data_IF_315427752741
#
_entry.id   IF_315427752741
#
_cell.length_a   1.000
_cell.length_b   1.000
_cell.length_c   1.000
_cell.angle_alpha   90.00
_cell.angle_beta   90.00
_cell.angle_gamma   90.00
#
_symmetry.space_group_name_H-M   'P 1'
#
loop_
_entity.id
_entity.type
_entity.pdbx_description
1 polymer ?
#
# COMPACT_ATOMS: atom_id res chain seq x y z
N UNK A 1 -3.61 1.37 -2.89
CA UNK A 1 -2.43 2.04 -2.47
C UNK A 1 -2.28 2.62 -0.11
N UNK A 2 -3.85 3.10 -0.18
CA UNK A 2 -3.53 3.48 1.05
C UNK A 2 -3.83 2.89 1.87
N UNK A 3 -4.26 1.47 2.25
CA UNK A 3 -3.94 0.42 2.97
C UNK A 3 -2.09 0.17 3.30
N UNK A 4 -1.10 0.10 2.21
CA UNK A 4 -0.07 0.01 2.11
C UNK A 4 0.32 0.98 2.55
N UNK A 5 0.19 2.43 2.59
CA UNK A 5 0.93 3.80 3.31
C UNK A 5 0.36 3.63 4.67
N UNK A 6 -0.88 3.12 5.04
CA UNK A 6 -1.18 3.14 6.39
C UNK A 6 -0.62 1.90 7.54
N UNK A 7 -0.16 0.67 6.64
CA UNK A 7 0.76 -0.38 7.40
C UNK A 7 2.15 -0.06 6.94
N UNK A 8 2.68 0.90 6.23
CA UNK A 8 4.25 1.11 5.88
C UNK A 8 4.20 2.14 7.78
N UNK A 9 3.30 3.28 7.93
CA UNK A 9 3.05 4.21 9.29
C UNK A 9 3.14 3.06 10.01
N UNK A 10 2.21 2.39 10.06
CA UNK A 10 2.57 1.39 11.59
C UNK A 10 2.96 0.83 11.64
N UNK A 11 4.74 0.61 10.64
CA UNK A 11 5.83 0.29 11.41
C UNK A 11 7.03 1.86 11.25
N UNK A 12 5.99 2.80 11.75
CA UNK A 12 6.90 3.80 12.24
C UNK A 12 7.56 5.18 10.74
N UNK A 13 6.99 4.63 8.97
CA UNK A 13 7.76 5.26 8.18
C UNK A 13 6.83 6.87 8.15
N UNK A 14 7.40 7.82 8.12
CA UNK A 14 6.29 9.06 7.60
C UNK A 14 5.90 9.17 6.32
N UNK A 15 5.04 9.31 6.45
CA UNK A 15 3.90 8.85 5.07
C UNK A 15 2.97 10.28 4.74
N UNK A 16 2.95 10.89 3.60
CA UNK A 16 1.79 11.67 2.92
C UNK A 16 1.84 11.43 1.60
N UNK A 17 0.70 11.30 0.91
CA UNK A 17 -0.04 10.94 -0.26
C UNK A 17 -0.96 12.27 -1.09
N UNK A 18 -0.81 12.17 -2.31
CA UNK A 18 -1.50 12.38 -3.22
C UNK A 18 -2.77 12.21 -4.06
N UNK A 19 -3.76 12.35 -4.43
CA UNK A 19 -4.57 12.00 -5.55
C UNK A 19 -5.27 12.71 -6.17
N UNK A 20 -6.44 12.25 -7.15
CA UNK A 20 -7.29 13.46 -7.96
C UNK A 20 -8.53 13.21 -7.08
N UNK A 21 -8.95 12.35 -6.40
CA UNK A 21 -9.93 11.59 -6.28
C UNK A 21 -10.65 11.32 -4.92
N UNK A 22 -9.78 12.17 -3.37
CA UNK A 22 -9.57 12.29 -2.23
C UNK A 22 -11.12 12.25 -1.53
N UNK A 23 -11.97 11.10 -1.52
CA UNK A 23 -13.70 11.16 -0.64
C UNK A 23 -13.72 10.03 0.03
N UNK A 24 -14.27 10.08 1.14
CA UNK A 24 -14.83 8.82 1.91
C UNK A 24 -15.50 7.77 0.79
N UNK A 25 -14.94 6.47 1.36
CA UNK A 25 -14.99 6.40 2.97
C UNK A 25 -13.01 6.28 2.56
N UNK A 26 -12.34 6.37 1.59
CA UNK A 26 -10.40 6.54 1.75
C UNK A 26 -10.23 7.78 2.24
N UNK A 27 -10.84 9.06 2.12
CA UNK A 27 -10.24 10.27 2.93
C UNK A 27 -10.34 9.92 4.85
N UNK A 28 -11.53 9.33 5.12
CA UNK A 28 -11.69 9.17 6.48
C UNK A 28 -10.65 8.07 6.79
N UNK A 29 -10.47 7.13 6.26
CA UNK A 29 -9.88 5.96 6.79
C UNK A 29 -8.11 6.27 6.43
N UNK A 30 -7.47 7.55 5.29
CA UNK A 30 -6.46 8.20 6.05
C UNK A 30 -6.08 9.04 6.79
N UNK A 31 -7.27 10.00 7.14
CA UNK A 31 -7.82 10.63 8.54
C UNK A 31 -7.50 10.15 9.89
N UNK A 32 -8.16 8.76 9.99
CA UNK A 32 -8.34 7.97 11.07
C UNK A 32 -7.10 7.94 11.95
N UNK A 33 -5.87 8.02 10.68
CA UNK A 33 -4.30 7.52 10.66
C UNK A 33 -3.28 8.35 10.60
N UNK A 34 -4.10 9.71 10.23
CA UNK A 34 -3.25 10.72 10.27
C UNK A 34 -2.11 10.91 9.29
N UNK A 35 -2.52 10.09 8.21
CA UNK A 35 -1.93 10.68 6.76
C UNK A 35 -2.64 11.65 5.90
N UNK A 36 -1.92 12.48 5.77
CA UNK A 36 -1.66 13.47 4.89
C UNK A 36 -2.41 13.41 3.66
N UNK A 37 -3.19 13.37 2.54
CA UNK A 37 -3.11 13.41 1.46
C UNK A 37 -4.00 14.50 0.50
N UNK A 38 -3.33 14.55 -0.33
CA UNK A 38 -3.86 16.34 -0.58
C UNK A 38 -3.80 15.68 -2.14
N UNK A 39 -4.36 17.20 -3.00
CA UNK A 39 -4.63 16.94 -4.76
C UNK A 39 -2.84 17.49 -4.79
N UNK A 40 -2.71 16.65 -6.36
CA UNK A 40 -1.62 16.65 -7.38
C UNK A 40 -0.83 17.90 -6.84
N UNK A 41 0.20 18.26 -6.83
CA UNK A 41 0.96 19.38 -6.60
C UNK A 41 2.48 19.16 -6.46
N UNK A 42 3.15 19.66 -7.16
CA UNK A 42 4.61 19.26 -7.49
C UNK A 42 4.97 19.53 -5.88
N UNK A 43 4.14 21.08 -5.45
CA UNK A 43 4.65 21.41 -3.55
C UNK A 43 4.65 20.44 -2.72
N UNK A 44 3.89 19.13 -3.41
CA UNK A 44 3.49 17.88 -2.38
C UNK A 44 5.07 17.51 -2.07
N UNK A 45 6.07 17.60 -3.06
CA UNK A 45 7.44 17.10 -2.94
C UNK A 45 8.45 18.04 -2.42
N UNK A 46 8.13 19.29 -2.12
CA UNK A 46 9.26 20.28 -1.17
C UNK A 46 10.24 19.80 0.00
N UNK A 47 9.22 18.96 0.86
CA UNK A 47 10.12 18.19 1.34
C UNK A 47 11.36 17.56 1.58
N UNK A 48 11.45 16.50 0.03
CA UNK A 48 12.58 15.92 -0.74
C UNK A 48 12.26 14.58 0.08
N UNK A 49 10.89 13.71 0.17
CA UNK A 49 11.07 12.73 0.47
C UNK A 49 12.16 11.75 0.19
N UNK A 50 12.81 10.46 0.72
CA UNK A 50 13.41 9.31 1.03
C UNK A 50 13.00 8.66 -0.65
N UNK A 51 11.74 8.46 -0.73
CA UNK A 51 11.00 7.87 -1.99
C UNK A 51 9.88 8.30 -2.37
N UNK A 52 9.61 8.03 -3.51
CA UNK A 52 8.30 8.42 -4.55
C UNK A 52 7.36 7.27 -4.95
N UNK A 53 6.92 6.67 -4.05
CA UNK A 53 6.00 5.57 -4.62
C UNK A 53 4.90 6.20 -5.79
N UNK A 54 4.87 5.64 -7.02
CA UNK A 54 4.06 6.45 -8.29
C UNK A 54 2.91 4.91 -8.43
N UNK A 55 1.81 5.70 -8.36
CA UNK A 55 0.98 4.11 -8.51
C UNK A 55 0.59 4.47 -10.54
N UNK A 56 0.28 2.85 -10.64
CA UNK A 56 0.18 2.36 -12.04
C UNK A 56 -1.05 3.23 -12.32
N UNK A 57 -1.78 4.41 -11.69
CA UNK A 57 -2.71 4.86 -12.34
C UNK A 57 -2.00 6.50 -13.20
N UNK A 58 -0.61 6.79 -12.86
CA UNK A 58 -0.02 8.14 -12.95
C UNK A 58 0.55 7.69 -13.91
N UNK A 59 0.07 8.81 -14.71
CA UNK A 59 0.52 9.27 -16.35
C UNK A 59 1.77 10.81 -16.43
N UNK A 60 1.95 10.46 -17.82
CA UNK A 60 3.11 11.78 -18.36
C UNK A 60 1.87 13.23 -18.08
N UNK A 61 2.43 13.70 -17.47
CA UNK A 61 1.81 15.59 -16.95
C UNK A 61 1.64 15.27 -15.83
N UNK A 62 1.36 14.12 -15.00
CA UNK A 62 1.17 14.57 -13.37
C UNK A 62 2.36 15.39 -12.69
N UNK A 63 2.22 16.67 -12.34
CA UNK A 63 2.73 17.25 -12.06
C UNK A 63 3.99 16.83 -10.49
N UNK A 64 3.60 15.60 -9.93
CA UNK A 64 4.42 15.12 -9.12
C UNK A 64 5.24 13.80 -9.99
N UNK A 65 4.84 13.60 -10.21
CA UNK A 65 5.87 12.60 -11.28
C UNK A 65 6.60 13.59 -12.34
N UNK A 66 6.47 14.50 -12.71
CA UNK A 66 7.49 15.02 -13.45
C UNK A 66 8.18 15.89 -12.63
N UNK A 67 8.08 16.50 -11.54
CA UNK A 67 8.97 17.14 -10.30
C UNK A 67 9.80 15.93 -9.87
N UNK A 68 9.04 14.58 -9.22
CA UNK A 68 10.20 14.21 -9.46
C UNK A 68 11.57 13.21 -9.83
N UNK A 69 10.73 13.42 -11.19
CA UNK A 69 12.20 13.43 -12.49
C UNK A 69 12.62 14.42 -12.30
N UNK A 70 12.27 15.30 -12.68
CA UNK A 70 13.25 16.73 -12.95
C UNK A 70 14.28 16.94 -11.46
N UNK A 71 13.86 16.73 -10.38
CA UNK A 71 14.92 16.83 -9.62
C UNK A 71 15.78 15.53 -8.84
N UNK A 72 15.17 14.46 -9.35
CA UNK A 72 15.93 13.14 -9.80
C UNK A 72 16.19 12.85 -8.17
N UNK A 73 14.42 12.85 -7.98
CA UNK A 73 14.55 12.05 -6.48
C UNK A 73 14.41 10.48 -6.81
N UNK A 74 14.17 9.68 -5.55
CA UNK A 74 14.22 8.35 -5.85
C UNK A 74 12.94 8.04 -5.88
N UNK A 75 12.54 7.12 -6.71
CA UNK A 75 11.16 6.60 -6.98
C UNK A 75 11.47 5.22 -7.43
N UNK A 76 9.87 4.56 -7.01
CA UNK A 76 9.88 3.14 -7.55
C UNK A 76 8.29 3.12 -7.70
N UNK A 77 7.57 1.98 -8.54
CA UNK A 77 6.27 1.56 -8.95
C UNK A 77 5.81 0.79 -7.45
N UNK A 78 4.35 0.86 -6.86
CA UNK A 78 4.02 0.07 -5.80
C UNK A 78 4.51 -1.52 -6.04
N UNK A 79 4.45 -2.02 -7.19
CA UNK A 79 4.81 -3.83 -7.45
C UNK A 79 6.71 -3.63 -6.74
N UNK A 80 7.14 -2.69 -7.38
CA UNK A 80 8.72 -2.68 -6.61
C UNK A 80 8.91 -2.30 -5.36
N UNK A 81 8.33 -1.40 -4.67
CA UNK A 81 8.20 -1.24 -3.34
C UNK A 81 7.78 -2.63 -2.76
N UNK A 82 6.81 -3.12 -2.96
CA UNK A 82 6.22 -4.35 -2.17
C UNK A 82 7.31 -5.51 -2.84
N UNK A 83 7.66 -5.37 -3.67
CA UNK A 83 8.89 -6.97 -3.67
C UNK A 83 9.88 -6.59 -3.02
N UNK A 84 10.68 -5.72 -2.81
CA UNK A 84 12.00 -5.22 -1.97
C UNK A 84 11.94 -5.55 -1.04
N UNK A 85 10.75 -4.71 -0.59
CA UNK A 85 10.66 -4.47 1.45
C UNK A 85 10.14 -5.50 1.99
N UNK A 86 8.61 -6.28 1.16
CA UNK A 86 8.23 -7.35 1.59
C UNK A 86 8.20 -8.55 1.00
N UNK A 87 8.56 -9.21 -0.10
CA UNK A 87 8.17 -10.23 -0.50
C UNK A 87 9.08 -11.46 -0.43
N UNK A 88 10.80 -10.33 -0.70
CA UNK A 88 11.94 -11.10 -0.93
C UNK A 88 11.94 -11.88 0.09
N UNK A 89 12.27 -13.36 0.33
CA UNK A 89 12.47 -14.11 1.46
C UNK A 89 11.36 -14.94 2.18
N UNK A 90 9.97 -14.21 1.50
CA UNK A 90 8.53 -14.39 2.06
C UNK A 90 8.10 -15.60 1.33
N UNK A 91 7.11 -16.44 1.80
CA UNK A 91 6.25 -17.61 1.17
C UNK A 91 5.35 -16.93 0.85
N UNK A 92 5.08 -16.55 -0.21
CA UNK A 92 3.67 -15.56 -1.17
C UNK A 92 2.92 -16.59 -1.30
N UNK A 93 1.70 -16.51 -1.41
CA UNK A 93 0.60 -17.20 -1.35
C UNK A 93 -0.14 -16.02 -2.16
N UNK A 94 -0.32 -16.14 -3.85
CA UNK A 94 -0.70 -15.49 -4.54
C UNK A 94 -2.02 -15.69 -4.85
N UNK A 95 -3.65 -15.10 -4.73
CA UNK A 95 -4.95 -15.68 -4.98
C UNK A 95 -5.07 -14.58 -6.20
N UNK A 96 -5.19 -15.83 -7.53
CA UNK A 96 -5.77 -14.72 -8.74
C UNK A 96 -6.98 -16.10 -8.83
N UNK A 97 -7.68 -15.01 -10.22
CA UNK A 97 -9.37 -15.27 -10.32
C UNK A 97 -9.82 -14.19 -10.80
N UNK A 98 -11.37 -14.50 -11.38
CA UNK A 98 -12.15 -13.71 -11.95
C UNK A 98 -12.97 -13.06 -11.09
N UNK A 99 -13.38 -14.00 -9.79
CA UNK A 99 -14.26 -13.42 -8.79
C UNK A 99 -13.94 -14.41 -7.24
N UNK A 100 -14.32 -13.56 -6.12
CA UNK A 100 -13.80 -14.53 -5.07
C UNK A 100 -12.50 -13.73 -4.60
N UNK A 101 -11.51 -13.49 -5.50
CA UNK A 101 -10.33 -13.53 -4.87
C UNK A 101 -10.04 -12.19 -3.41
N UNK A 102 -10.67 -11.38 -3.16
CA UNK A 102 -10.83 -10.65 -1.81
C UNK A 102 -10.93 -11.58 -0.46
N UNK A 103 -12.20 -12.64 -1.01
CA UNK A 103 -13.45 -13.67 0.06
C UNK A 103 -11.88 -14.68 0.41
N UNK A 104 -11.37 -15.14 -0.43
CA UNK A 104 -10.39 -16.27 -0.38
C UNK A 104 -9.49 -15.87 0.10
N UNK A 105 -8.30 -14.40 -0.01
CA UNK A 105 -7.78 -13.88 0.13
C UNK A 105 -7.73 -13.68 1.74
N UNK A 106 -8.62 -13.45 2.30
CA UNK A 106 -8.93 -13.16 3.52
C UNK A 106 -9.36 -14.27 3.89
N UNK A 107 -9.84 -15.04 3.97
CA UNK A 107 -10.19 -16.43 4.98
C UNK A 107 -8.64 -16.78 5.09
N UNK A 108 -7.81 -16.70 3.98
CA UNK A 108 -6.20 -17.83 3.97
C UNK A 108 -5.86 -16.99 4.99
N UNK A 109 -5.73 -15.55 5.21
CA UNK A 109 -4.77 -15.09 6.02
C UNK A 109 -5.64 -15.29 7.30
N UNK A 110 -6.68 -15.01 7.48
CA UNK A 110 -7.25 -15.37 9.10
C UNK A 110 -6.95 -17.32 9.12
N UNK A 111 -7.23 -18.12 8.55
CA UNK A 111 -6.95 -19.32 8.79
C UNK A 111 -5.13 -19.18 9.03
N UNK A 112 -4.29 -18.64 8.22
CA UNK A 112 -2.70 -18.42 8.41
C UNK A 112 -2.87 -18.21 10.09
N UNK A 113 -3.43 -17.17 10.25
CA UNK A 113 -3.49 -16.08 11.85
C UNK A 113 -3.76 -16.95 12.77
N UNK A 114 -4.99 -17.84 12.73
CA UNK A 114 -5.37 -18.57 13.54
C UNK A 114 -4.73 -19.93 13.83
N UNK A 115 -4.19 -19.80 12.90
CA UNK A 115 -3.12 -21.29 13.35
C UNK A 115 -1.32 -20.52 13.90
N UNK A 116 -1.58 -19.08 14.25
CA UNK A 116 -0.55 -18.82 14.78
C UNK A 116 0.74 -18.22 13.76
N UNK A 117 0.72 -17.93 12.45
CA UNK A 117 1.82 -17.70 11.84
C UNK A 117 1.60 -16.64 11.18
N UNK A 118 0.62 -15.62 11.81
CA UNK A 118 0.89 -14.08 12.06
C UNK A 118 1.29 -13.74 10.70
N UNK A 119 0.48 -13.90 9.11
CA UNK A 119 0.88 -13.12 8.25
C UNK A 119 1.10 -12.03 7.70
N UNK A 120 2.17 -11.62 7.20
CA UNK A 120 1.61 -10.47 6.11
C UNK A 120 0.58 -10.76 5.32
N UNK A 121 -0.06 -9.39 4.98
CA UNK A 121 -0.96 -9.57 3.81
C UNK A 121 -1.29 -7.99 3.41
N UNK A 122 -1.49 -8.39 1.55
CA UNK A 122 -2.15 -6.87 1.22
C UNK A 122 -3.24 -7.57 0.15
N UNK A 123 -4.69 -6.99 0.21
CA UNK A 123 -5.99 -7.90 0.34
C UNK A 123 -6.80 -6.29 -0.95
N UNK A 124 -7.70 -6.32 -1.78
CA UNK A 124 -7.90 -5.33 -2.33
C UNK A 124 -9.20 -4.95 -1.71
N UNK A 125 -9.28 -4.51 -0.55
CA UNK A 125 -10.60 -4.12 0.25
C UNK A 125 -9.77 -4.37 1.53
N UNK A 126 -11.40 -3.98 2.55
CA UNK A 126 -11.32 -4.28 4.04
C UNK A 126 -11.84 -4.97 4.82
N UNK A 127 -10.89 -6.08 4.75
CA UNK A 127 -11.88 -7.45 5.13
C UNK A 127 -12.53 -7.09 6.71
N UNK A 128 -14.32 -7.42 6.86
CA UNK A 128 -14.19 -7.15 8.50
C UNK A 128 -13.60 -8.15 9.44
N UNK A 129 -13.20 -9.12 9.07
CA UNK A 129 -12.79 -10.16 9.85
C UNK A 129 -11.10 -9.75 9.96
N UNK A 130 -10.36 -9.21 9.48
CA UNK A 130 -8.75 -8.45 9.37
C UNK A 130 -9.05 -6.57 9.59
N UNK A 131 -9.61 -6.18 9.58
CA UNK A 131 -10.21 -4.86 10.28
C UNK A 131 -9.14 -3.81 9.08
N UNK A 132 -8.18 -4.32 8.37
CA UNK A 132 -7.85 -3.67 7.52
C UNK A 132 -7.48 -4.32 6.28
N UNK A 133 -6.64 -3.48 4.95
CA UNK A 133 -6.56 -4.43 3.94
C UNK A 133 -4.70 -4.72 3.56
N UNK A 134 -4.29 -4.40 4.24
CA UNK A 134 -2.95 -4.48 4.79
C UNK A 134 -2.29 -4.52 5.74
N UNK A 135 -1.40 -5.52 6.65
CA UNK A 135 -0.82 -5.57 7.39
C UNK A 135 0.59 -6.33 6.76
N UNK A 136 1.95 -5.77 7.65
CA UNK A 136 3.08 -6.47 7.36
C UNK A 136 3.89 -6.70 8.70
N UNK A 137 4.07 -8.20 8.62
CA UNK A 137 4.68 -8.91 9.76
C UNK A 137 6.02 -9.15 9.01
N UNK A 138 6.89 -9.56 10.62
CA UNK A 138 7.97 -10.33 10.29
C UNK A 138 8.01 -12.19 9.70
N UNK A 139 6.32 -12.63 9.82
CA UNK A 139 6.00 -13.69 9.32
C UNK A 139 6.83 -14.43 8.33
N UNK A 140 7.15 -15.20 7.77
CA UNK A 140 7.63 -15.88 6.70
C UNK A 140 5.93 -16.20 5.60
N UNK A 141 5.20 -15.32 6.16
CA UNK A 141 3.84 -15.80 5.12
C UNK A 141 3.42 -14.27 4.64
N UNK A 142 2.79 -14.35 3.72
CA UNK A 142 2.79 -13.65 2.71
C UNK A 142 1.33 -13.48 1.97
N UNK A 143 0.22 -13.33 2.19
CA UNK A 143 -0.93 -13.52 1.51
C UNK A 143 -1.08 -11.90 0.72
N UNK A 144 -1.00 -12.26 -1.07
CA UNK A 144 -1.44 -11.25 -1.82
C UNK A 144 -2.41 -11.52 -2.64
N UNK A 145 -3.08 -10.56 -2.78
CA UNK A 145 -4.43 -10.76 -4.42
C UNK A 145 -3.71 -10.28 -5.43
N UNK A 146 -3.93 -10.90 -6.52
CA UNK A 146 -3.56 -10.64 -7.74
C UNK A 146 -4.45 -10.23 -8.72
#
# INVERSE_FOLDING_TARGET
>A
MASVAAALKERGIAISGSDSGIYPPMSTFLEERGIAANPFSAANLDHKPDLVVIGNAISRGNPEAEFALEQKLDYCSLPELLKHQFLLGKRSLVVTGTHGKTTTASLLAWLLEHNGLNPSFLIGGIPNNLGQGARFTDSDWFVIEG
#
